data_IF_382466621879
#
_entry.id   IF_382466621879
#
_cell.length_a   1.000
_cell.length_b   1.000
_cell.length_c   1.000
_cell.angle_alpha   90.00
_cell.angle_beta   90.00
_cell.angle_gamma   90.00
#
_symmetry.space_group_name_H-M   'P 1'
#
loop_
_entity.id
_entity.type
_entity.pdbx_description
1 polymer ?
#
# COMPACT_ATOMS: atom_id res chain seq x y z
N UNK A 1 4.98 -4.54 1.30
CA UNK A 1 4.56 -4.42 2.78
C UNK A 1 5.51 -3.62 3.56
N UNK A 2 5.17 -3.12 4.57
CA UNK A 2 6.04 -1.85 5.49
C UNK A 2 7.10 -2.89 6.13
N UNK A 3 8.36 -2.56 6.94
CA UNK A 3 8.64 -3.50 7.37
C UNK A 3 9.66 -2.87 8.92
N UNK A 4 9.22 -3.57 9.88
CA UNK A 4 9.71 -2.85 11.04
C UNK A 4 11.09 -3.72 11.82
N UNK A 5 11.98 -3.28 12.30
CA UNK A 5 13.06 -3.45 13.49
C UNK A 5 13.47 -2.80 14.38
N UNK A 6 13.65 -2.91 15.72
CA UNK A 6 14.63 -2.17 16.50
C UNK A 6 15.99 -2.65 16.59
N UNK A 7 16.81 -1.47 16.01
CA UNK A 7 18.26 -1.16 15.99
C UNK A 7 19.06 -0.18 17.03
N UNK A 8 20.39 -0.37 17.01
CA UNK A 8 21.03 0.34 17.32
C UNK A 8 21.61 1.41 15.92
N UNK A 9 21.50 2.72 16.26
CA UNK A 9 22.14 3.78 15.15
C UNK A 9 23.07 4.01 15.41
N UNK A 10 24.17 3.12 15.17
CA UNK A 10 25.12 4.11 15.19
C UNK A 10 25.87 5.33 14.69
N UNK A 11 26.38 6.34 15.58
CA UNK A 11 26.37 7.20 15.30
C UNK A 11 28.01 7.96 14.70
N UNK A 12 28.29 9.21 14.54
CA UNK A 12 29.88 9.65 14.30
C UNK A 12 30.20 9.43 15.76
N UNK A 13 31.43 9.26 16.10
CA UNK A 13 32.30 9.07 17.06
C UNK A 13 32.39 7.55 17.74
N UNK A 14 31.39 7.30 17.56
CA UNK A 14 31.02 5.75 18.21
C UNK A 14 30.31 5.56 18.89
N UNK A 15 29.06 6.93 18.94
CA UNK A 15 27.81 7.02 19.94
C UNK A 15 26.91 6.07 19.38
N UNK A 16 26.11 5.48 20.31
CA UNK A 16 25.18 4.81 19.72
C UNK A 16 23.90 5.16 20.20
N UNK A 17 23.14 4.94 19.53
CA UNK A 17 21.45 5.10 20.10
C UNK A 17 20.51 3.82 19.94
N UNK A 18 19.76 3.62 20.22
CA UNK A 18 18.33 2.93 20.13
C UNK A 18 17.09 3.31 19.66
N UNK A 19 16.51 2.50 18.66
CA UNK A 19 15.86 3.26 17.60
C UNK A 19 14.87 2.00 17.16
N UNK A 20 13.84 2.63 16.91
CA UNK A 20 13.10 1.35 16.19
C UNK A 20 13.11 2.10 14.48
N UNK A 21 13.07 1.20 13.44
CA UNK A 21 13.34 1.26 11.69
C UNK A 21 11.47 1.03 11.70
N UNK A 22 11.45 2.40 10.76
CA UNK A 22 10.01 1.74 9.94
C UNK A 22 10.50 2.28 8.15
N UNK A 23 10.23 0.78 7.59
CA UNK A 23 10.60 1.33 5.97
C UNK A 23 8.71 1.05 5.29
N UNK A 24 8.45 2.47 4.68
CA UNK A 24 7.30 2.66 4.46
C UNK A 24 7.74 2.72 2.93
N UNK A 25 6.47 3.11 1.67
CA UNK A 25 7.19 2.94 0.45
C UNK A 25 7.87 4.53 0.18
N UNK A 26 7.27 5.56 0.99
CA UNK A 26 7.99 6.59 0.75
C UNK A 26 9.18 7.19 1.41
N UNK A 27 9.75 6.25 2.41
CA UNK A 27 11.45 6.35 3.20
C UNK A 27 11.33 5.08 4.33
N UNK A 28 12.05 5.60 4.60
CA UNK A 28 12.80 5.12 6.22
C UNK A 28 12.49 6.24 6.99
N UNK A 29 11.30 5.58 8.26
CA UNK A 29 11.34 6.45 9.25
C UNK A 29 11.87 5.99 10.52
N UNK A 30 12.82 6.45 11.45
CA UNK A 30 13.62 6.20 12.64
C UNK A 30 13.07 7.02 13.61
N UNK A 31 12.82 6.21 15.08
CA UNK A 31 12.12 7.03 16.18
C UNK A 31 12.76 6.31 17.07
N UNK A 32 12.57 7.08 18.42
CA UNK A 32 13.73 6.32 19.43
C UNK A 32 14.29 7.76 19.97
N UNK A 33 15.74 7.27 20.39
CA UNK A 33 16.58 8.12 21.44
C UNK A 33 17.06 9.37 19.91
N UNK A 34 16.97 8.47 18.50
CA UNK A 34 17.45 9.64 17.93
C UNK A 34 16.49 9.20 16.62
N UNK A 35 15.71 10.50 15.79
CA UNK A 35 14.92 10.55 14.87
C UNK A 35 15.56 11.17 13.64
N UNK A 36 14.81 10.64 12.69
CA UNK A 36 14.92 11.27 11.46
C UNK A 36 13.86 10.15 10.07
N UNK A 37 13.76 10.85 9.50
CA UNK A 37 13.51 10.43 8.32
C UNK A 37 13.64 10.91 6.74
N UNK A 38 14.12 9.43 6.48
CA UNK A 38 14.74 9.82 4.82
C UNK A 38 13.72 9.35 4.13
N UNK A 39 14.06 10.27 2.86
CA UNK A 39 13.37 9.88 1.23
C UNK A 39 13.76 8.49 0.81
N UNK A 40 13.03 7.68 -0.09
CA UNK A 40 13.37 6.91 -0.71
C UNK A 40 14.46 7.34 -1.65
N UNK A 41 13.96 8.36 -2.22
CA UNK A 41 15.06 9.18 -3.36
C UNK A 41 16.44 9.54 -2.85
N UNK A 42 16.19 9.30 -1.74
CA UNK A 42 17.57 10.51 -0.85
C UNK A 42 18.71 9.73 -0.76
N UNK A 43 18.55 8.24 -0.87
CA UNK A 43 19.33 7.26 -0.08
C UNK A 43 20.23 6.17 -1.31
N UNK A 44 21.27 5.77 -1.10
CA UNK A 44 22.14 5.15 -2.00
C UNK A 44 23.23 4.62 -1.18
N UNK A 45 23.97 4.05 -2.18
CA UNK A 45 24.86 3.11 -1.55
C UNK A 45 24.50 2.00 -0.26
N UNK A 46 23.41 0.99 -0.36
CA UNK A 46 22.99 0.26 0.52
C UNK A 46 24.08 -1.01 0.38
N UNK A 47 24.53 -1.09 2.19
CA UNK A 47 25.39 -2.14 1.92
C UNK A 47 25.23 -3.01 3.34
N UNK A 48 25.18 -4.00 3.66
CA UNK A 48 25.20 -5.12 5.06
C UNK A 48 26.63 -5.54 5.24
N UNK A 49 26.93 -5.66 6.53
CA UNK A 49 28.41 -6.30 6.54
C UNK A 49 28.45 -6.29 8.01
N UNK A 50 28.83 -7.38 8.61
CA UNK A 50 29.11 -7.85 9.96
C UNK A 50 27.88 -7.65 10.96
N UNK A 51 26.47 -7.68 10.66
CA UNK A 51 25.13 -7.73 11.24
C UNK A 51 25.35 -5.82 11.73
N UNK A 52 25.43 -4.76 10.39
CA UNK A 52 25.18 -3.69 10.20
C UNK A 52 24.86 -3.21 8.95
N UNK A 53 23.61 -2.76 8.83
CA UNK A 53 23.00 -2.24 7.36
C UNK A 53 23.29 -0.83 7.76
N UNK A 54 24.14 -0.36 6.31
CA UNK A 54 24.16 1.52 6.11
C UNK A 54 24.14 2.13 4.46
N UNK A 55 23.84 2.86 4.73
CA UNK A 55 23.92 3.62 3.21
C UNK A 55 23.82 4.67 3.78
N UNK A 56 24.26 5.75 2.28
CA UNK A 56 24.16 7.46 2.25
C UNK A 56 22.76 8.16 1.95
N UNK A 57 23.07 9.26 2.91
CA UNK A 57 21.79 10.13 2.52
C UNK A 57 21.87 11.22 2.60
N UNK A 58 21.55 12.64 1.92
CA UNK A 58 21.22 13.92 2.02
C UNK A 58 23.60 14.24 2.44
N UNK A 59 24.32 13.80 1.83
CA UNK A 59 25.69 13.76 2.06
C UNK A 59 26.15 13.31 3.76
N UNK A 60 25.12 12.50 4.61
CA UNK A 60 25.58 11.89 5.33
C UNK A 60 25.50 10.42 5.46
N UNK A 61 26.01 9.41 6.48
CA UNK A 61 25.96 7.96 6.47
C UNK A 61 25.10 7.58 7.85
N UNK A 62 24.54 6.71 7.39
CA UNK A 62 23.40 6.52 8.11
C UNK A 62 24.07 4.92 8.36
N UNK A 63 24.49 4.24 9.82
CA UNK A 63 24.56 2.78 9.98
C UNK A 63 23.75 2.42 10.94
N UNK A 64 22.93 1.21 11.20
CA UNK A 64 22.11 0.36 11.71
C UNK A 64 23.07 -1.00 11.74
N UNK A 65 22.90 -1.10 13.41
CA UNK A 65 22.92 -2.25 13.95
C UNK A 65 21.56 -3.15 13.78
N UNK A 66 21.53 -4.27 13.47
CA UNK A 66 20.48 -5.36 13.43
C UNK A 66 21.15 -6.82 13.39
N UNK A 67 22.11 -6.82 13.56
CA UNK A 67 22.58 -8.40 13.97
C UNK A 67 22.15 -9.12 12.59
N UNK A 68 21.63 -10.47 12.61
CA UNK A 68 21.40 -11.30 11.45
C UNK A 68 20.49 -10.98 10.38
N UNK A 69 19.66 -9.83 10.87
CA UNK A 69 18.74 -9.08 9.97
C UNK A 69 19.16 -7.98 8.89
N UNK A 70 20.64 -7.76 9.26
CA UNK A 70 20.97 -6.71 8.19
C UNK A 70 20.77 -6.97 6.57
N UNK A 71 21.12 -8.02 6.66
CA UNK A 71 21.67 -8.52 5.20
C UNK A 71 19.59 -8.38 4.45
N UNK A 72 19.12 -9.17 5.04
CA UNK A 72 17.68 -9.26 4.73
C UNK A 72 17.39 -7.41 4.59
N UNK A 73 17.72 -6.76 5.19
CA UNK A 73 17.16 -4.51 5.73
C UNK A 73 18.07 -4.09 4.57
N UNK A 74 19.36 -4.63 4.18
CA UNK A 74 19.84 -4.24 2.78
C UNK A 74 19.25 -4.63 1.67
N UNK A 75 18.55 -5.62 1.18
CA UNK A 75 17.67 -6.25 0.34
C UNK A 75 16.55 -5.09 0.31
N UNK A 76 15.84 -4.81 1.25
CA UNK A 76 14.49 -4.24 1.70
C UNK A 76 14.58 -2.75 0.92
N UNK A 77 16.17 -1.87 1.40
CA UNK A 77 15.83 -0.85 0.85
C UNK A 77 16.70 -0.48 -0.25
N UNK A 78 16.82 -1.59 -1.06
CA UNK A 78 16.92 -1.57 -2.35
C UNK A 78 16.25 -2.11 -3.12
N UNK A 79 14.86 -2.72 -2.77
CA UNK A 79 13.86 -3.20 -3.31
C UNK A 79 13.20 -2.15 -3.56
N UNK A 80 12.59 -2.07 -4.99
CA UNK A 80 11.57 -0.82 -5.09
C UNK A 80 10.31 -1.13 -4.23
N UNK A 81 9.70 -0.12 -3.54
CA UNK A 81 8.11 -0.32 -3.22
C UNK A 81 7.37 -0.97 -4.38
N UNK A 82 6.59 -1.94 -3.91
CA UNK A 82 5.56 -1.94 -5.13
C UNK A 82 4.88 -1.17 -6.02
N UNK A 83 4.48 -1.30 -7.16
CA UNK A 83 3.77 -0.42 -7.83
C UNK A 83 2.14 -0.12 -7.53
N UNK A 84 0.99 0.31 -7.87
CA UNK A 84 0.26 0.10 -7.26
C UNK A 84 -0.46 -0.83 -8.33
N UNK A 85 -0.92 -1.06 -9.33
CA UNK A 85 -0.86 -2.35 -9.89
C UNK A 85 -0.39 -3.94 -9.47
N UNK A 86 0.74 -3.79 -9.03
CA UNK A 86 1.13 -5.08 -8.06
C UNK A 86 0.25 -5.28 -6.34
N UNK A 87 0.25 -4.02 -6.10
CA UNK A 87 -0.61 -3.99 -4.82
C UNK A 87 -1.84 -4.07 -5.23
N UNK A 88 -2.54 -4.23 -6.31
CA UNK A 88 -4.00 -4.14 -6.92
C UNK A 88 -4.31 -5.44 -7.53
N UNK A 89 -3.05 -6.19 -7.59
CA UNK A 89 -3.06 -7.74 -8.29
C UNK A 89 -3.19 -7.46 -9.34
N UNK A 90 -3.11 -6.61 -10.42
CA UNK A 90 -3.61 -6.05 -11.78
C UNK A 90 -1.52 -6.69 -12.56
N UNK A 91 -1.87 -7.29 -12.84
CA UNK A 91 -0.72 -7.60 -13.91
C UNK A 91 -1.12 -7.78 -15.26
N UNK A 92 -0.08 -8.07 -16.15
CA UNK A 92 0.20 -7.80 -18.05
C UNK A 92 -0.95 -9.07 -18.13
N UNK A 93 -1.75 -8.73 -18.70
CA UNK A 93 -2.87 -10.50 -19.49
C UNK A 93 -3.62 -10.60 -18.28
N UNK A 94 -4.23 -9.93 -17.42
CA UNK A 94 -5.31 -10.30 -16.25
C UNK A 94 -6.18 -9.26 -17.00
N UNK A 95 -7.53 -9.65 -16.78
CA UNK A 95 -8.91 -8.51 -17.04
C UNK A 95 -9.39 -8.27 -15.79
N UNK A 96 -9.80 -7.03 -16.23
CA UNK A 96 -10.18 -6.10 -15.20
C UNK A 96 -11.48 -5.39 -15.57
N UNK A 97 -12.66 -5.32 -14.72
CA UNK A 97 -13.82 -4.38 -14.68
C UNK A 97 -13.64 -3.27 -13.81
N UNK A 98 -13.91 -2.02 -14.52
CA UNK A 98 -14.15 -1.02 -13.48
C UNK A 98 -15.09 -0.60 -13.57
N UNK A 99 -15.58 0.42 -12.40
CA UNK A 99 -16.86 0.68 -12.16
C UNK A 99 -16.57 1.97 -12.01
N UNK A 100 -17.46 3.41 -12.17
CA UNK A 100 -16.78 4.35 -11.62
C UNK A 100 -15.58 5.26 -12.50
N UNK A 101 -15.77 6.68 -12.15
CA UNK A 101 -14.65 7.35 -13.00
C UNK A 101 -13.30 7.34 -12.33
N UNK A 102 -12.52 7.02 -13.29
CA UNK A 102 -10.88 6.89 -12.24
C UNK A 102 -11.12 8.42 -12.10
N UNK A 103 -10.36 8.38 -10.23
CA UNK A 103 -10.43 10.16 -10.10
C UNK A 103 -8.84 10.48 -10.14
N UNK A 104 -8.18 9.57 -10.89
CA UNK A 104 -6.26 9.62 -10.37
C UNK A 104 -6.03 9.20 -11.86
N UNK A 105 -4.89 9.85 -12.22
CA UNK A 105 -3.92 9.41 -13.32
C UNK A 105 -3.21 8.02 -12.75
N UNK A 106 -2.59 7.82 -11.78
CA UNK A 106 -1.81 6.80 -11.08
C UNK A 106 -2.73 5.68 -11.33
N UNK A 107 -4.14 5.84 -10.66
CA UNK A 107 -4.77 4.43 -11.10
C UNK A 107 -5.19 4.01 -12.30
N UNK A 108 -5.37 4.99 -13.61
CA UNK A 108 -5.98 4.72 -15.48
C UNK A 108 -4.05 3.91 -15.12
N UNK A 109 -3.13 4.69 -15.18
CA UNK A 109 -1.85 3.96 -15.04
C UNK A 109 -1.56 2.50 -14.92
N UNK A 110 -2.04 2.68 -13.34
CA UNK A 110 -2.36 1.07 -13.19
C UNK A 110 -2.99 -0.20 -13.59
N UNK A 111 -3.79 0.44 -14.20
CA UNK A 111 -5.01 -0.50 -15.07
C UNK A 111 -4.63 -0.52 -16.38
N UNK A 112 -3.88 0.49 -17.16
CA UNK A 112 -3.20 0.53 -18.61
C UNK A 112 -2.73 -0.97 -19.27
N UNK A 113 -1.89 -1.74 -18.18
CA UNK A 113 -1.22 -3.11 -18.75
C UNK A 113 -2.82 -3.99 -18.87
N UNK A 114 -3.58 -4.15 -18.24
CA UNK A 114 -5.01 -4.99 -18.44
C UNK A 114 -5.82 -4.71 -19.37
N UNK A 115 -6.40 -6.12 -19.80
CA UNK A 115 -7.82 -6.01 -20.87
C UNK A 115 -8.83 -5.70 -20.23
N UNK A 116 -10.00 -4.70 -20.33
CA UNK A 116 -10.61 -4.42 -20.21
C UNK A 116 -11.96 -4.97 -20.34
N UNK A 117 -12.64 -5.49 -19.29
CA UNK A 117 -13.90 -6.49 -19.64
C UNK A 117 -15.28 -6.33 -19.06
N UNK A 118 -16.51 -6.57 -18.97
CA UNK A 118 -17.14 -6.91 -17.93
C UNK A 118 -17.23 -7.34 -16.74
N UNK A 119 -17.88 -7.12 -15.58
CA UNK A 119 -17.35 -7.90 -14.19
C UNK A 119 -17.50 -9.12 -14.16
N UNK A 120 -18.15 -9.84 -14.86
CA UNK A 120 -18.41 -11.53 -14.53
C UNK A 120 -17.41 -12.08 -15.36
N UNK A 121 -16.83 -11.50 -16.08
CA UNK A 121 -15.72 -12.13 -16.72
C UNK A 121 -14.28 -11.20 -16.19
N UNK A 122 -14.20 -10.29 -15.34
CA UNK A 122 -13.17 -9.90 -14.72
C UNK A 122 -12.83 -10.87 -13.58
N UNK A 123 -11.04 -11.10 -13.70
CA UNK A 123 -9.98 -11.46 -12.35
C UNK A 123 -9.96 -10.41 -11.59
N UNK A 124 -10.15 -9.09 -11.69
CA UNK A 124 -10.03 -8.08 -11.10
C UNK A 124 -11.06 -6.71 -11.16
N UNK A 125 -12.00 -6.97 -10.08
CA UNK A 125 -13.57 -5.61 -10.04
C UNK A 125 -12.64 -3.74 -9.62
N UNK A 126 -12.47 -3.35 -9.79
CA UNK A 126 -11.92 -1.98 -9.46
C UNK A 126 -13.36 -1.27 -9.45
N UNK A 127 -14.05 -0.58 -8.18
CA UNK A 127 -14.98 0.32 -8.17
C UNK A 127 -14.42 1.43 -7.45
N UNK A 128 -14.76 2.37 -8.17
CA UNK A 128 -14.64 3.83 -7.35
C UNK A 128 -15.81 4.35 -7.13
N UNK A 129 -15.82 5.00 -5.78
CA UNK A 129 -16.76 5.23 -5.01
C UNK A 129 -16.85 7.48 -4.68
N UNK A 130 -17.48 7.58 -5.17
CA UNK A 130 -17.47 9.10 -5.27
C UNK A 130 -18.21 10.40 -4.29
N UNK A 131 -19.47 9.35 -4.18
CA UNK A 131 -20.44 9.68 -3.11
C UNK A 131 -21.18 8.93 -2.33
N UNK A 132 -22.12 9.09 -1.33
CA UNK A 132 -22.49 7.44 -0.55
C UNK A 132 -23.52 6.76 -1.16
N UNK A 133 -24.52 7.62 -2.53
CA UNK A 133 -25.11 6.78 -3.05
C UNK A 133 -24.42 6.17 -4.04
N UNK A 134 -23.58 6.25 -4.55
CA UNK A 134 -22.46 4.97 -5.35
C UNK A 134 -22.35 4.04 -4.67
N UNK A 135 -21.55 4.57 -3.39
CA UNK A 135 -21.65 3.45 -2.15
C UNK A 135 -22.67 2.04 -2.06
N UNK A 136 -24.06 2.91 -1.60
CA UNK A 136 -25.41 2.32 -0.85
C UNK A 136 -25.46 1.85 -2.06
N UNK A 137 -25.31 1.55 -3.00
CA UNK A 137 -25.51 0.69 -4.46
C UNK A 137 -24.95 -0.26 -4.86
N UNK A 138 -23.23 -0.29 -4.11
CA UNK A 138 -22.75 -1.48 -4.48
C UNK A 138 -23.02 -2.81 -4.30
N UNK A 139 -23.56 -3.34 -2.87
CA UNK A 139 -24.38 -4.52 -2.37
C UNK A 139 -25.35 -5.21 -3.95
N UNK A 140 -26.00 -4.14 -4.05
CA UNK A 140 -27.51 -4.64 -5.25
C UNK A 140 -26.20 -4.86 -6.47
N UNK A 141 -25.49 -3.95 -6.65
CA UNK A 141 -24.76 -4.46 -7.87
C UNK A 141 -23.82 -5.62 -8.20
N UNK A 142 -23.07 -5.71 -7.10
CA UNK A 142 -21.92 -6.97 -6.71
C UNK A 142 -23.43 -8.32 -6.99
N UNK A 143 -24.19 -8.00 -6.58
CA UNK A 143 -25.37 -9.34 -6.72
C UNK A 143 -25.38 -9.58 -7.74
N UNK A 144 -26.02 -8.02 -8.76
CA UNK A 144 -26.61 -8.53 -9.74
C UNK A 144 -25.67 -8.76 -11.14
N UNK A 145 -24.28 -8.44 -11.35
CA UNK A 145 -23.13 -8.53 -11.59
C UNK A 145 -22.19 -10.12 -11.66
N UNK A 146 -23.00 -10.53 -10.28
CA UNK A 146 -22.67 -12.45 -9.95
C UNK A 146 -21.36 -12.09 -9.63
N UNK A 147 -20.73 -10.82 -9.09
CA UNK A 147 -19.56 -10.59 -9.00
C UNK A 147 -19.07 -12.05 -7.59
N UNK A 148 -18.52 -12.65 -7.61
CA UNK A 148 -17.73 -13.91 -7.23
C UNK A 148 -16.41 -13.48 -6.75
N UNK A 149 -15.67 -12.54 -7.46
CA UNK A 149 -14.47 -12.41 -7.69
C UNK A 149 -14.02 -11.41 -5.81
N UNK A 150 -12.67 -11.12 -5.92
CA UNK A 150 -12.31 -9.99 -4.79
C UNK A 150 -12.47 -8.75 -5.55
N UNK A 151 -13.17 -7.64 -5.48
CA UNK A 151 -13.24 -6.36 -5.50
C UNK A 151 -12.39 -4.89 -4.61
N UNK A 152 -11.62 -4.27 -5.41
CA UNK A 152 -11.36 -3.41 -4.52
C UNK A 152 -11.93 -1.63 -4.83
N UNK A 153 -12.43 -1.56 -3.52
CA UNK A 153 -13.18 -0.28 -3.86
C UNK A 153 -12.27 0.55 -2.95
N UNK A 154 -11.88 2.13 -4.15
CA UNK A 154 -11.41 2.83 -4.40
C UNK A 154 -12.28 3.85 -3.60
N UNK A 155 -11.62 4.57 -2.51
CA UNK A 155 -12.69 5.52 -1.47
C UNK A 155 -12.00 6.78 -0.93
N UNK A 156 -12.45 7.60 -0.37
CA UNK A 156 -11.62 8.34 0.20
C UNK A 156 -10.88 8.32 1.23
N UNK A 157 -9.97 9.83 1.69
CA UNK A 157 -9.08 9.32 2.56
C UNK A 157 -8.63 10.47 3.02
N UNK A 158 -9.04 11.00 4.27
CA UNK A 158 -8.70 11.44 5.24
C UNK A 158 -10.43 12.78 5.12
N UNK A 159 -9.52 13.83 6.00
CA UNK A 159 -10.77 14.86 6.54
C UNK A 159 -10.86 15.86 5.12
N UNK A 160 -10.50 15.46 4.07
CA UNK A 160 -10.34 16.53 2.78
C UNK A 160 -10.66 15.73 2.03
N UNK A 161 -11.66 14.70 1.69
CA UNK A 161 -11.86 14.00 0.70
C UNK A 161 -13.00 14.28 0.76
N UNK A 162 -14.10 14.48 -0.56
CA UNK A 162 -15.79 14.54 -0.10
C UNK A 162 -16.38 13.11 -0.72
N UNK A 163 -15.23 12.35 -1.33
CA UNK A 163 -15.70 10.70 -0.98
C UNK A 163 -15.52 10.07 0.09
N UNK A 164 -16.86 8.91 0.18
CA UNK A 164 -17.11 8.42 1.36
C UNK A 164 -15.61 7.94 1.89
N UNK A 165 -15.12 7.57 3.35
CA UNK A 165 -14.27 7.46 3.53
C UNK A 165 -14.32 6.02 4.07
N UNK A 166 -13.15 5.37 4.52
CA UNK A 166 -12.74 4.01 5.27
C UNK A 166 -14.01 3.49 5.95
N UNK A 167 -14.44 4.24 6.99
CA UNK A 167 -15.37 3.97 7.77
C UNK A 167 -16.92 3.50 7.64
N UNK A 168 -17.39 4.30 6.22
CA UNK A 168 -18.33 4.40 5.91
C UNK A 168 -18.27 2.79 4.58
N UNK A 169 -17.13 2.96 3.67
CA UNK A 169 -17.33 1.64 3.35
C UNK A 169 -17.14 0.40 3.58
N UNK A 170 -16.53 0.14 5.03
CA UNK A 170 -16.51 -0.65 5.54
C UNK A 170 -17.89 -1.13 6.44
N UNK A 171 -18.72 -0.31 6.56
CA UNK A 171 -20.00 -0.31 7.20
C UNK A 171 -20.98 -1.24 6.34
N UNK A 172 -21.15 -0.26 5.17
CA UNK A 172 -21.83 -1.15 3.55
C UNK A 172 -21.56 -2.49 3.38
N UNK A 173 -20.40 -2.71 3.36
CA UNK A 173 -19.97 -3.86 3.06
C UNK A 173 -20.30 -4.79 3.58
N UNK A 174 -19.28 -4.96 4.84
CA UNK A 174 -19.46 -5.58 6.20
C UNK A 174 -20.83 -6.30 6.65
N UNK A 175 -21.77 -5.04 6.64
CA UNK A 175 -23.32 -5.00 6.60
C UNK A 175 -23.93 -6.25 5.70
N UNK A 176 -23.08 -5.86 4.18
CA UNK A 176 -23.94 -7.05 3.30
C UNK A 176 -23.00 -7.92 2.60
N UNK A 177 -22.02 -8.80 3.76
CA UNK A 177 -21.50 -9.61 3.85
C UNK A 177 -20.23 -9.72 2.91
N UNK A 178 -19.40 -9.08 3.00
CA UNK A 178 -18.49 -8.58 2.32
C UNK A 178 -17.26 -8.43 3.66
N UNK A 179 -15.79 -8.93 3.22
CA UNK A 179 -15.03 -9.06 4.25
C UNK A 179 -13.77 -8.50 3.73
N UNK A 180 -12.70 -6.89 4.39
CA UNK A 180 -11.81 -6.40 4.01
C UNK A 180 -11.00 -7.51 4.19
N UNK A 181 -9.67 -7.69 2.87
CA UNK A 181 -8.76 -8.32 3.13
C UNK A 181 -7.34 -7.62 3.17
N UNK A 182 -7.07 -6.47 1.95
CA UNK A 182 -5.90 -5.56 2.12
C UNK A 182 -6.75 -4.20 1.88
N UNK A 183 -5.06 -3.07 2.26
CA UNK A 183 -5.41 -1.33 1.92
C UNK A 183 -4.38 -1.31 1.68
N UNK A 184 -4.91 -0.52 0.54
CA UNK A 184 -3.50 -0.24 -0.65
C UNK A 184 -3.84 1.81 -0.32
N UNK A 185 -2.72 2.68 -0.11
CA UNK A 185 -2.95 3.69 -0.54
C UNK A 185 -3.00 3.91 -1.99
N UNK A 186 -3.43 4.93 -2.49
CA UNK A 186 -3.66 5.48 -4.17
C UNK A 186 -3.28 6.47 -4.59
N UNK A 187 -3.42 7.13 -3.75
CA UNK A 187 -2.95 8.97 -3.48
C UNK A 187 -3.29 9.22 -1.83
N UNK A 188 -2.83 10.77 -1.63
CA UNK A 188 -3.09 11.42 -0.45
C UNK A 188 -4.40 11.46 -0.37
N UNK A 189 -5.44 11.48 -0.69
CA UNK A 189 -6.84 11.58 -0.45
C UNK A 189 -7.51 10.63 -0.90
N UNK A 190 -6.71 9.05 -1.38
CA UNK A 190 -7.59 8.16 -1.87
C UNK A 190 -7.06 7.01 -1.80
N UNK A 191 -7.63 6.08 -1.31
CA UNK A 191 -7.14 4.40 -0.79
C UNK A 191 -8.28 3.41 -1.61
N UNK A 192 -7.58 2.33 -1.73
CA UNK A 192 -8.02 0.96 -2.01
C UNK A 192 -8.49 0.14 -1.04
N UNK A 193 -9.33 -0.27 -1.23
CA UNK A 193 -9.52 -1.65 0.10
C UNK A 193 -10.62 -2.83 -0.60
N UNK A 194 -9.58 -3.70 -0.47
CA UNK A 194 -9.95 -5.19 -1.27
C UNK A 194 -11.23 -5.96 -0.22
N UNK A 195 -12.05 -6.48 -0.88
CA UNK A 195 -13.67 -6.76 -0.44
C UNK A 195 -13.07 -8.23 -1.13
N UNK A 196 -13.78 -9.27 -0.22
CA UNK A 196 -14.02 -10.69 -0.53
C UNK A 196 -15.08 -11.11 0.08
N UNK A 197 -15.93 -11.63 -0.80
CA UNK A 197 -17.27 -12.63 -0.37
C UNK A 197 -17.22 -13.27 1.18
N UNK A 198 -17.97 -13.27 1.65
CA UNK A 198 -17.73 -14.33 2.70
C UNK A 198 -18.06 -15.70 2.36
N UNK A 199 -17.10 -16.61 2.02
CA UNK A 199 -17.61 -17.73 1.64
C UNK A 199 -19.25 -18.53 2.23
N UNK A 200 -19.98 -18.83 1.63
CA UNK A 200 -20.93 -19.63 2.45
C UNK A 200 -20.54 -20.74 3.10
N UNK A 201 -20.69 -20.83 4.48
CA UNK A 201 -20.13 -21.85 5.43
C UNK A 201 -21.37 -22.95 5.06
#
# INVERSE_FOLDING_TARGET
MGRQAKATWIGEHGTAASVTLHLEAAGLQISGERRARVPRSAWSHVEAADGVVSFEADGRMYRFELGAAAPTWATALTTPPPSLAEKLGVSEGETVAVRGALPLHELDDALAGATRVPPWEADVVVVVVHNDGELESLPAWFRECGIASHVWVVHGKGRASTAPGDNAVRAVLRGSGWRDTKVSAVADDWSATRYSPTKAS
#
